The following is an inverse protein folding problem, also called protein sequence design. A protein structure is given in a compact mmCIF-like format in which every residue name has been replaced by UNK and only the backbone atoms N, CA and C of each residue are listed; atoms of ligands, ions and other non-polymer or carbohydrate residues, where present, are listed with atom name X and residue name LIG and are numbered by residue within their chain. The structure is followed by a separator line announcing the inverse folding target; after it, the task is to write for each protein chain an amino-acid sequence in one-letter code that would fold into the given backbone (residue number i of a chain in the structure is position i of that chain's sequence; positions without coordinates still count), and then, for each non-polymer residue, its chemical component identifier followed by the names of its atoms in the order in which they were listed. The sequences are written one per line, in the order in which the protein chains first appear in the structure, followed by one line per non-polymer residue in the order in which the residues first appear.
data_IF_143280773826
#
_entry.id   IF_143280773826
#
_cell.length_a   1.000
_cell.length_b   1.000
_cell.length_c   1.000
_cell.angle_alpha   90.00
_cell.angle_beta   90.00
_cell.angle_gamma   90.00
#
_symmetry.space_group_name_H-M   'P 1'
#
loop_
_entity.id
_entity.type
_entity.pdbx_description
1 polymer ?
#
# COMPACT_ATOMS: atom_id res chain seq x y z
N UNK A 1 -17.75 8.15 22.81
CA UNK A 1 -17.17 8.01 21.38
C UNK A 1 -15.39 8.50 21.88
N UNK A 2 -14.81 7.56 21.26
CA UNK A 2 -13.14 7.21 21.86
C UNK A 2 -12.64 9.01 21.98
N UNK A 3 -11.67 9.38 22.88
CA UNK A 3 -11.18 10.81 22.66
C UNK A 3 -10.05 10.57 21.62
N UNK A 4 -10.33 11.73 20.68
CA UNK A 4 -9.38 11.66 19.18
C UNK A 4 -8.27 11.70 19.81
N UNK A 5 -7.53 10.88 19.12
CA UNK A 5 -5.70 10.56 19.64
C UNK A 5 -4.68 12.00 19.24
N UNK A 6 -4.72 12.77 20.34
CA UNK A 6 -3.85 13.88 19.89
C UNK A 6 -2.49 13.14 19.80
N UNK A 7 -1.62 13.67 18.96
CA UNK A 7 -0.24 13.59 18.82
C UNK A 7 0.51 15.06 18.67
N UNK A 8 1.50 14.74 19.90
CA UNK A 8 1.88 15.82 20.26
C UNK A 8 3.20 16.62 19.04
N UNK A 9 3.94 17.58 19.28
CA UNK A 9 4.95 17.72 18.24
C UNK A 9 6.27 16.91 18.62
N UNK A 10 6.30 16.59 19.82
CA UNK A 10 7.79 15.73 20.26
C UNK A 10 7.43 14.14 19.41
N UNK A 11 6.34 13.77 19.60
CA UNK A 11 6.22 12.32 19.17
C UNK A 11 6.03 12.16 18.00
N UNK A 12 5.72 13.12 17.14
CA UNK A 12 5.69 12.99 15.65
C UNK A 12 7.14 13.00 15.53
N UNK A 13 8.09 14.34 15.35
CA UNK A 13 9.02 14.23 15.35
C UNK A 13 10.32 12.92 15.93
N UNK A 14 10.23 12.33 17.06
CA UNK A 14 10.63 11.21 17.24
C UNK A 14 9.84 9.68 15.98
N UNK A 15 8.99 10.02 15.99
CA UNK A 15 8.53 8.97 15.19
C UNK A 15 9.10 9.19 13.31
N UNK A 16 8.99 10.58 12.94
CA UNK A 16 10.40 10.70 11.62
C UNK A 16 11.47 10.58 11.73
N UNK A 17 11.89 11.01 12.84
CA UNK A 17 13.76 11.07 12.96
C UNK A 17 14.46 9.33 13.31
N UNK A 18 13.49 9.25 14.60
CA UNK A 18 13.82 8.78 15.41
C UNK A 18 15.20 8.70 16.14
N UNK A 19 16.33 8.11 16.18
CA UNK A 19 17.24 8.00 17.21
C UNK A 19 18.51 9.10 16.49
N UNK A 20 18.04 9.73 15.16
CA UNK A 20 18.34 10.55 14.34
C UNK A 20 18.21 11.76 14.82
N UNK A 21 19.55 12.62 14.62
CA UNK A 21 19.57 13.96 15.49
C UNK A 21 18.42 15.22 13.87
N UNK A 22 17.31 15.16 14.94
CA UNK A 22 16.17 16.19 14.24
C UNK A 22 16.78 17.60 13.05
N UNK A 23 16.92 17.74 12.05
CA UNK A 23 17.77 18.72 11.46
C UNK A 23 17.10 20.13 12.29
N UNK A 24 17.65 21.13 12.11
CA UNK A 24 17.58 22.82 12.77
C UNK A 24 16.16 23.37 12.30
N UNK A 25 15.60 22.78 10.90
CA UNK A 25 14.22 23.44 10.55
C UNK A 25 13.21 22.13 10.49
N UNK A 26 13.42 21.19 11.27
CA UNK A 26 12.35 19.85 11.33
C UNK A 26 10.95 20.77 11.88
N UNK A 27 11.33 21.44 12.62
CA UNK A 27 10.04 22.36 12.65
C UNK A 27 9.10 22.96 12.65
N UNK A 28 10.36 23.62 11.66
CA UNK A 28 9.35 24.61 10.23
C UNK A 28 8.70 23.98 9.23
N UNK A 29 9.42 22.41 8.62
CA UNK A 29 9.34 21.65 7.91
C UNK A 29 7.98 20.46 8.56
N UNK A 30 7.48 20.35 9.69
CA UNK A 30 6.20 20.36 10.41
C UNK A 30 5.11 20.81 10.04
N UNK A 31 5.51 21.98 10.25
CA UNK A 31 4.38 22.92 9.87
C UNK A 31 3.96 23.12 8.13
N UNK A 32 4.84 23.02 7.43
CA UNK A 32 4.51 23.17 6.25
C UNK A 32 3.66 21.34 6.08
N UNK A 33 4.38 20.35 6.53
CA UNK A 33 3.43 19.20 6.35
C UNK A 33 2.42 19.20 6.59
N UNK A 34 1.91 20.02 7.57
CA UNK A 34 0.63 19.71 8.39
C UNK A 34 -0.46 20.52 7.06
N UNK A 35 0.27 22.13 6.90
CA UNK A 35 -0.47 22.95 5.99
C UNK A 35 -0.99 22.30 5.10
N UNK A 36 -0.04 21.44 3.85
CA UNK A 36 -0.29 20.18 2.79
C UNK A 36 -0.95 19.29 3.19
N UNK A 37 -0.86 18.94 4.14
CA UNK A 37 -2.17 17.42 4.15
C UNK A 37 -3.23 18.35 4.49
N UNK A 38 -3.68 19.50 5.82
CA UNK A 38 -4.81 19.65 5.56
C UNK A 38 -5.49 20.21 4.51
N UNK A 39 -4.33 20.94 3.40
CA UNK A 39 -4.79 21.16 1.85
C UNK A 39 -5.40 20.56 1.14
N UNK A 40 -4.71 19.12 0.74
CA UNK A 40 -4.84 18.03 0.12
C UNK A 40 -6.62 17.39 0.64
N UNK A 41 -6.63 17.02 2.07
CA UNK A 41 -8.31 16.72 2.56
C UNK A 41 -8.82 17.61 2.39
N UNK A 42 -9.07 19.29 2.17
CA UNK A 42 -10.21 19.74 1.92
C UNK A 42 -10.12 19.63 0.15
N UNK A 43 -9.24 19.40 -0.67
CA UNK A 43 -9.41 19.41 -2.45
C UNK A 43 -9.92 17.95 -2.10
N UNK A 44 -9.78 16.85 -1.68
CA UNK A 44 -9.93 15.87 -2.00
C UNK A 44 -11.85 15.39 -1.00
N UNK A 45 -11.84 16.58 -0.56
CA UNK A 45 -13.22 16.80 0.82
C UNK A 45 -14.03 17.26 -0.08
N UNK A 46 -14.10 18.16 -1.36
CA UNK A 46 -14.56 19.02 -2.80
C UNK A 46 -15.29 18.07 -3.40
N UNK A 47 -14.78 16.64 -3.37
CA UNK A 47 -15.46 15.81 -4.40
C UNK A 47 -16.43 14.84 -4.09
N UNK A 48 -17.03 14.70 -2.90
CA UNK A 48 -18.01 14.36 -2.22
C UNK A 48 -19.65 14.68 -2.91
N UNK A 49 -19.92 15.53 -3.85
CA UNK A 49 -20.73 15.42 -4.63
C UNK A 49 -20.53 15.38 -6.14
N UNK A 50 -20.62 13.89 -6.35
CA UNK A 50 -21.15 13.08 -7.16
C UNK A 50 -21.59 11.46 -7.36
N UNK A 51 -22.74 11.78 -6.66
CA UNK A 51 -23.23 9.75 -6.75
C UNK A 51 -24.37 10.27 -8.48
N UNK A 52 -23.51 10.02 -9.38
CA UNK A 52 -24.38 9.41 -10.68
C UNK A 52 -23.53 9.50 -11.80
N UNK A 53 -23.11 8.86 -12.72
CA UNK A 53 -23.75 7.43 -13.05
C UNK A 53 -22.78 6.82 -14.03
N UNK A 54 -23.47 5.57 -14.26
CA UNK A 54 -22.76 4.23 -15.24
C UNK A 54 -21.87 4.77 -16.22
N UNK A 55 -20.69 3.94 -16.49
CA UNK A 55 -20.68 3.29 -17.77
C UNK A 55 -20.00 2.24 -17.74
N UNK A 56 -20.68 0.77 -16.70
CA UNK A 56 -20.68 -0.27 -18.06
C UNK A 56 -19.42 -0.81 -18.32
N UNK A 57 -19.67 -1.99 -17.56
CA UNK A 57 -18.41 -3.13 -17.88
C UNK A 57 -17.71 -3.28 -19.34
N UNK A 58 -16.14 -2.96 -19.03
CA UNK A 58 -15.27 -3.44 -19.14
C UNK A 58 -14.63 -5.16 -18.63
N UNK A 59 -14.94 -6.36 -18.97
CA UNK A 59 -14.83 -7.10 -18.60
C UNK A 59 -13.03 -7.69 -18.12
N UNK A 60 -13.10 -7.88 -16.94
CA UNK A 60 -11.88 -8.61 -16.78
C UNK A 60 -11.44 -10.15 -17.02
N UNK A 61 -11.24 -9.89 -18.62
CA UNK A 61 -10.64 -11.20 -19.45
C UNK A 61 -9.95 -11.74 -18.45
N UNK A 62 -10.56 -12.77 -17.38
CA UNK A 62 -9.79 -13.57 -17.14
C UNK A 62 -8.60 -14.68 -17.80
N UNK A 63 -7.12 -15.31 -17.62
CA UNK A 63 -6.70 -15.72 -18.32
C UNK A 63 -7.64 -17.18 -17.95
N UNK A 64 -7.60 -17.72 -18.74
CA UNK A 64 -8.20 -19.43 -18.87
C UNK A 64 -7.01 -19.46 -19.14
N UNK A 65 -6.19 -20.63 -17.49
CA UNK A 65 -5.63 -21.61 -17.66
C UNK A 65 -5.86 -22.78 -17.94
N UNK A 66 -5.99 -23.05 -19.51
CA UNK A 66 -6.53 -24.03 -20.32
C UNK A 66 -5.05 -25.24 -20.26
N UNK A 67 -4.86 -26.36 -19.22
CA UNK A 67 -3.48 -27.02 -19.51
C UNK A 67 -3.73 -27.97 -20.70
N UNK A 68 -2.55 -29.02 -20.87
CA UNK A 68 -2.07 -30.04 -20.86
C UNK A 68 -0.91 -29.57 -22.23
N UNK A 69 0.13 -30.41 -22.09
CA UNK A 69 0.58 -32.01 -21.71
C UNK A 69 0.92 -32.05 -20.90
N UNK A 70 0.81 -33.77 -20.22
CA UNK A 70 1.65 -34.77 -19.24
C UNK A 70 2.50 -35.12 -20.51
N UNK A 71 3.68 -35.12 -20.18
CA UNK A 71 4.43 -36.50 -20.90
C UNK A 71 4.08 -37.83 -20.54
N UNK A 72 4.62 -38.85 -21.60
CA UNK A 72 3.70 -40.05 -21.10
C UNK A 72 4.74 -40.58 -20.57
N UNK A 73 4.44 -41.63 -19.54
CA UNK A 73 5.57 -42.73 -18.50
C UNK A 73 5.36 -43.82 -18.85
N UNK A 74 6.90 -44.08 -18.98
CA UNK A 74 7.49 -45.36 -19.43
C UNK A 74 9.05 -45.66 -19.67
N UNK A 75 9.51 -46.17 -18.81
CA UNK A 75 9.48 -47.26 -18.31
C UNK A 75 10.67 -47.81 -17.07
N UNK A 76 10.76 -48.06 -15.87
CA UNK A 76 11.73 -49.13 -15.25
C UNK A 76 13.27 -49.02 -15.71
N UNK A 77 14.10 -48.97 -14.08
CA UNK A 77 15.59 -49.94 -14.23
C UNK A 77 16.46 -49.14 -13.41
N UNK A 78 16.49 -49.05 -12.09
CA UNK A 78 17.33 -49.88 -11.20
C UNK A 78 18.40 -49.12 -10.56
N UNK A 79 18.53 -48.85 -8.96
CA UNK A 79 20.27 -49.43 -8.61
C UNK A 79 20.76 -47.68 -9.14
N UNK A 80 21.69 -47.34 -7.77
CA UNK A 80 21.96 -47.39 -6.23
C UNK A 80 22.17 -46.43 -5.74
N UNK A 81 21.58 -46.47 -4.26
CA UNK A 81 22.23 -45.50 -3.11
C UNK A 81 23.86 -46.23 -2.93
N UNK A 82 24.71 -45.09 -2.78
CA UNK A 82 25.18 -45.41 -2.08
C UNK A 82 26.46 -44.00 -1.63
N UNK A 83 26.25 -43.77 -0.56
CA UNK A 83 27.42 -42.06 0.25
C UNK A 83 28.34 -41.77 -0.24
#
# INVERSE_FOLDING_TARGET
AASPHVATRGRILSALYGDREAPDCADKLLNVMVYEIRKRLRDDGGDARSPAGRARGAGCARPALVGRSAPPASRRGILSEDR
#
